data_IF_569799074687
#
_entry.id   IF_569799074687
#
_cell.length_a   1.000
_cell.length_b   1.000
_cell.length_c   1.000
_cell.angle_alpha   90.00
_cell.angle_beta   90.00
_cell.angle_gamma   90.00
#
_symmetry.space_group_name_H-M   'P 1'
#
loop_
_entity.id
_entity.type
_entity.pdbx_description
1 polymer ?
#
# COMPACT_ATOMS: atom_id res chain seq x y z
N UNK A 1 -16.64 3.11 -33.18
CA UNK A 1 -16.88 2.99 -31.93
C UNK A 1 -18.25 3.06 -31.84
N UNK A 2 -18.51 2.14 -30.80
CA UNK A 2 -20.09 2.04 -30.23
C UNK A 2 -21.03 3.18 -29.48
N UNK A 3 -21.89 3.26 -30.13
CA UNK A 3 -22.50 4.37 -29.32
C UNK A 3 -23.16 4.49 -27.76
N UNK A 4 -23.44 5.41 -26.58
CA UNK A 4 -23.57 5.12 -25.42
C UNK A 4 -25.33 3.86 -25.68
N UNK A 5 -25.58 4.13 -26.35
CA UNK A 5 -27.23 3.29 -26.28
C UNK A 5 -27.20 1.78 -27.03
N UNK A 6 -25.60 2.05 -27.79
CA UNK A 6 -25.59 0.34 -28.13
C UNK A 6 -25.17 -0.67 -26.91
N UNK A 7 -23.46 0.30 -25.80
CA UNK A 7 -23.48 -0.11 -25.10
C UNK A 7 -24.73 -0.49 -23.64
N UNK A 8 -25.08 0.34 -23.82
CA UNK A 8 -26.41 0.13 -22.93
C UNK A 8 -27.49 -0.97 -23.46
N UNK A 9 -27.86 -1.05 -24.70
CA UNK A 9 -28.65 -2.69 -24.73
C UNK A 9 -27.25 -4.19 -25.01
N UNK A 10 -26.11 -3.84 -25.18
CA UNK A 10 -25.37 -4.48 -25.48
C UNK A 10 -25.32 -4.90 -23.47
N UNK A 11 -25.27 -3.96 -22.56
CA UNK A 11 -25.63 -4.27 -21.30
C UNK A 11 -26.83 -5.21 -20.54
N UNK A 12 -27.51 -4.62 -21.35
CA UNK A 12 -28.63 -4.80 -20.94
C UNK A 12 -29.13 -6.75 -21.47
N UNK A 13 -28.84 -6.46 -22.82
CA UNK A 13 -28.56 -8.21 -22.72
C UNK A 13 -27.78 -8.95 -22.26
N UNK A 14 -26.81 -8.54 -21.76
CA UNK A 14 -26.13 -9.50 -20.70
C UNK A 14 -26.64 -9.31 -19.23
N UNK A 15 -27.44 -8.52 -18.46
CA UNK A 15 -27.86 -8.55 -17.65
C UNK A 15 -28.91 -9.58 -17.32
N UNK A 16 -30.31 -9.31 -18.23
CA UNK A 16 -30.89 -9.92 -18.26
C UNK A 16 -30.24 -11.95 -18.55
N UNK A 17 -29.38 -12.51 -19.03
CA UNK A 17 -29.03 -13.84 -19.16
C UNK A 17 -27.97 -13.58 -18.03
N UNK A 18 -27.88 -13.13 -16.59
CA UNK A 18 -26.88 -13.29 -15.07
C UNK A 18 -27.90 -13.40 -14.02
N UNK A 19 -28.05 -14.25 -13.36
CA UNK A 19 -28.92 -14.71 -12.35
C UNK A 19 -27.96 -15.30 -11.13
N UNK A 20 -26.55 -15.74 -11.40
CA UNK A 20 -25.71 -15.61 -10.51
C UNK A 20 -24.39 -15.60 -10.87
N UNK A 21 -23.39 -16.10 -9.80
CA UNK A 21 -21.98 -15.50 -10.03
C UNK A 21 -21.55 -16.85 -11.27
N UNK A 22 -21.91 -18.07 -11.67
CA UNK A 22 -21.77 -19.39 -12.72
C UNK A 22 -22.26 -18.45 -13.80
N UNK A 23 -23.42 -17.93 -13.98
CA UNK A 23 -23.78 -17.45 -15.39
C UNK A 23 -23.17 -16.46 -15.66
N UNK A 24 -22.85 -15.31 -14.66
CA UNK A 24 -22.36 -14.47 -14.70
C UNK A 24 -20.56 -14.48 -15.59
N UNK A 25 -20.20 -15.53 -14.77
CA UNK A 25 -18.69 -16.07 -15.23
C UNK A 25 -18.62 -16.68 -16.56
N UNK A 26 -19.82 -17.24 -16.95
CA UNK A 26 -20.15 -17.94 -18.08
C UNK A 26 -19.94 -16.63 -19.27
N UNK A 27 -21.24 -16.00 -18.91
CA UNK A 27 -21.38 -14.51 -20.09
C UNK A 27 -20.27 -13.86 -20.21
N UNK A 28 -19.54 -13.84 -19.17
CA UNK A 28 -18.39 -13.25 -19.50
C UNK A 28 -17.31 -13.46 -20.62
N UNK A 29 -16.78 -14.52 -20.31
CA UNK A 29 -16.45 -15.97 -21.03
C UNK A 29 -17.06 -15.61 -22.70
N UNK A 30 -17.70 -16.03 -22.71
CA UNK A 30 -18.84 -15.90 -23.92
C UNK A 30 -18.62 -14.35 -24.92
N UNK A 31 -18.95 -13.38 -24.01
CA UNK A 31 -19.02 -11.96 -24.37
C UNK A 31 -17.54 -11.33 -24.68
N UNK A 32 -16.39 -12.09 -24.07
CA UNK A 32 -14.94 -11.41 -24.11
C UNK A 32 -14.65 -10.20 -23.33
N UNK A 33 -15.22 -10.37 -22.25
CA UNK A 33 -15.07 -9.37 -21.42
C UNK A 33 -14.33 -9.24 -20.54
N UNK A 34 -13.83 -7.99 -19.65
CA UNK A 34 -12.90 -8.73 -18.49
C UNK A 34 -13.56 -8.57 -17.04
N UNK A 35 -13.55 -9.27 -16.56
CA UNK A 35 -14.12 -9.26 -14.90
C UNK A 35 -12.87 -8.43 -14.36
N UNK A 36 -13.83 -7.48 -13.15
CA UNK A 36 -12.61 -7.32 -11.73
C UNK A 36 -13.55 -7.68 -11.06
N UNK A 37 -12.44 -8.29 -9.85
CA UNK A 37 -12.77 -8.25 -8.56
C UNK A 37 -12.34 -6.81 -7.34
N UNK A 38 -13.25 -6.45 -6.50
CA UNK A 38 -12.97 -5.49 -5.55
C UNK A 38 -13.46 -5.94 -4.35
N UNK A 39 -12.34 -5.72 -3.59
CA UNK A 39 -12.59 -5.77 -1.89
C UNK A 39 -13.49 -4.58 -1.83
N UNK A 40 -14.58 -4.00 -1.31
CA UNK A 40 -15.02 -2.83 -0.63
C UNK A 40 -15.36 -3.18 0.44
N UNK A 41 -14.74 -1.85 1.52
CA UNK A 41 -15.70 -1.92 3.10
C UNK A 41 -16.67 -0.89 3.07
N UNK A 42 -17.10 -0.93 4.42
CA UNK A 42 -18.55 -0.61 4.41
C UNK A 42 -18.80 1.41 4.10
N UNK A 43 -17.73 1.86 4.30
CA UNK A 43 -17.23 3.54 4.38
C UNK A 43 -16.73 3.53 3.36
N UNK A 44 -16.32 2.81 1.97
CA UNK A 44 -15.50 3.08 1.00
C UNK A 44 -16.53 4.17 0.07
N UNK A 45 -16.14 5.04 -0.40
CA UNK A 45 -16.76 6.03 -0.98
C UNK A 45 -16.72 5.87 -3.11
N UNK A 46 -15.10 4.84 -2.82
CA UNK A 46 -15.16 4.75 -4.55
C UNK A 46 -14.76 3.35 -4.62
N UNK A 47 -14.78 3.05 -5.88
CA UNK A 47 -14.28 1.60 -6.18
C UNK A 47 -13.62 1.99 -7.35
N UNK A 48 -12.24 1.21 -7.89
CA UNK A 48 -11.37 1.24 -8.53
C UNK A 48 -11.71 1.67 -10.02
N UNK A 49 -11.67 2.27 -10.56
CA UNK A 49 -12.81 2.36 -12.44
C UNK A 49 -14.09 2.82 -12.16
N UNK A 50 -14.63 3.60 -11.02
CA UNK A 50 -15.81 3.85 -10.71
C UNK A 50 -15.66 5.17 -10.31
N UNK A 51 -16.22 5.82 -11.06
CA UNK A 51 -16.60 7.59 -10.57
C UNK A 51 -17.44 8.03 -9.71
N UNK A 52 -18.50 6.99 -9.41
CA UNK A 52 -19.34 7.00 -8.24
C UNK A 52 -20.03 5.54 -8.16
N UNK A 53 -19.07 4.96 -7.05
CA UNK A 53 -19.44 3.73 -7.14
C UNK A 53 -20.63 3.60 -5.51
N UNK A 54 -21.06 4.63 -4.72
CA UNK A 54 -21.59 4.25 -3.44
C UNK A 54 -22.92 3.79 -3.33
N UNK A 55 -23.45 3.61 -4.43
CA UNK A 55 -24.93 2.69 -4.43
C UNK A 55 -24.67 1.73 -4.62
N UNK A 56 -23.60 1.17 -5.47
CA UNK A 56 -23.29 -0.32 -5.77
C UNK A 56 -22.36 -0.86 -4.37
N UNK A 57 -21.84 0.03 -3.36
CA UNK A 57 -21.15 -0.75 -2.60
C UNK A 57 -22.46 -0.61 -1.13
N UNK A 58 -23.31 0.38 -1.23
CA UNK A 58 -24.47 0.08 -0.09
C UNK A 58 -25.49 -0.88 -0.52
N UNK A 59 -25.50 -1.42 -1.88
CA UNK A 59 -26.69 -2.68 -2.45
C UNK A 59 -25.65 -3.45 -1.68
N UNK A 60 -24.38 -3.90 -2.45
CA UNK A 60 -23.48 -4.97 -1.54
C UNK A 60 -23.81 -5.36 -0.09
N UNK A 61 -23.52 -3.99 0.95
CA UNK A 61 -23.91 -4.36 2.31
C UNK A 61 -25.25 -4.62 2.56
N UNK A 62 -26.23 -4.82 1.67
CA UNK A 62 -27.79 -5.16 1.90
C UNK A 62 -28.21 -6.48 1.30
N UNK A 63 -26.92 -6.88 0.86
CA UNK A 63 -27.47 -7.85 -0.20
C UNK A 63 -27.26 -8.98 1.17
N UNK A 64 -28.16 -10.47 0.88
CA UNK A 64 -28.08 -10.96 2.32
C UNK A 64 -27.12 -12.55 1.89
N UNK A 65 -26.75 -12.76 0.61
CA UNK A 65 -26.46 -14.02 0.48
C UNK A 65 -25.39 -13.73 -1.00
N UNK A 66 -24.30 -14.56 -0.73
CA UNK A 66 -23.07 -14.64 -1.52
C UNK A 66 -23.55 -15.32 -2.69
N UNK A 67 -23.35 -14.56 -4.30
CA UNK A 67 -23.81 -15.32 -5.30
C UNK A 67 -25.12 -14.73 -5.89
N UNK A 68 -25.20 -13.56 -5.42
CA UNK A 68 -26.41 -12.59 -5.57
C UNK A 68 -25.85 -11.44 -6.89
N UNK A 69 -26.23 -11.27 -7.88
CA UNK A 69 -26.56 -9.93 -8.40
C UNK A 69 -27.28 -8.47 -7.91
N UNK A 70 -26.43 -7.95 -7.55
CA UNK A 70 -26.75 -6.18 -7.19
C UNK A 70 -27.57 -5.60 -7.84
N UNK A 71 -28.71 -5.28 -6.81
CA UNK A 71 -29.28 -4.44 -8.04
C UNK A 71 -29.59 -2.82 -7.58
N UNK A 72 -29.54 -2.44 -8.54
CA UNK A 72 -30.08 -0.24 -7.85
C UNK A 72 -30.96 -0.44 -7.04
N UNK A 73 -31.19 0.82 -6.64
CA UNK A 73 -32.35 1.32 -5.53
C UNK A 73 -33.85 0.81 -6.39
N UNK A 74 -34.08 1.35 -8.04
CA UNK A 74 -34.72 0.88 -8.82
C UNK A 74 -35.01 -0.25 -9.10
N UNK A 75 -34.20 -1.46 -8.79
CA UNK A 75 -34.02 -2.94 -9.26
C UNK A 75 -33.51 -3.03 -10.31
N UNK A 76 -32.94 -2.24 -11.14
CA UNK A 76 -32.26 -2.35 -11.86
C UNK A 76 -30.44 -3.20 -11.68
N UNK A 77 -30.01 -4.42 -12.50
CA UNK A 77 -28.93 -4.77 -12.23
C UNK A 77 -27.79 -3.98 -13.02
N UNK A 78 -27.94 -2.88 -13.03
CA UNK A 78 -26.87 -2.20 -14.26
C UNK A 78 -26.66 -0.92 -13.47
N UNK A 79 -25.78 -0.44 -12.49
CA UNK A 79 -25.09 0.19 -12.28
C UNK A 79 -24.64 1.51 -13.15
N UNK A 80 -24.99 2.59 -14.00
CA UNK A 80 -24.97 3.63 -14.38
C UNK A 80 -24.05 4.28 -13.60
N UNK A 81 -22.54 4.51 -14.45
CA UNK A 81 -21.02 5.53 -13.95
C UNK A 81 -20.73 6.16 -15.12
N UNK A 82 -21.56 7.74 -15.76
CA UNK A 82 -20.78 8.28 -16.75
C UNK A 82 -21.34 7.80 -17.93
N UNK A 83 -19.86 7.23 -18.92
CA UNK A 83 -20.60 6.57 -20.08
C UNK A 83 -19.99 4.95 -19.52
N UNK A 84 -19.81 4.89 -18.38
CA UNK A 84 -20.10 2.84 -18.46
C UNK A 84 -21.27 2.28 -17.91
N UNK A 85 -21.35 1.18 -17.90
CA UNK A 85 -22.73 0.20 -17.48
C UNK A 85 -21.73 -0.75 -16.72
N UNK A 86 -21.87 -1.19 -15.47
CA UNK A 86 -21.77 -2.01 -14.59
C UNK A 86 -22.45 -2.95 -14.00
N UNK A 87 -22.19 -4.15 -14.20
CA UNK A 87 -23.15 -5.20 -13.38
C UNK A 87 -22.21 -6.36 -12.10
N UNK A 88 -22.59 -5.97 -11.24
CA UNK A 88 -22.27 -6.88 -10.04
C UNK A 88 -22.68 -8.22 -9.32
N UNK A 89 -21.97 -8.55 -9.15
CA UNK A 89 -21.94 -10.29 -8.55
C UNK A 89 -21.92 -10.07 -6.92
N UNK A 90 -22.52 -10.36 -6.35
CA UNK A 90 -21.48 -10.53 -4.60
C UNK A 90 -20.68 -11.68 -4.67
N UNK A 91 -19.43 -12.19 -4.40
CA UNK A 91 -18.59 -13.49 -4.40
C UNK A 91 -18.46 -13.56 -3.22
N UNK A 92 -18.24 -12.57 -2.05
CA UNK A 92 -17.69 -13.13 -0.93
C UNK A 92 -18.29 -12.01 0.43
N UNK A 93 -18.22 -12.56 1.48
CA UNK A 93 -18.99 -11.60 2.55
C UNK A 93 -17.34 -11.93 3.67
N UNK A 94 -16.42 -10.95 3.84
CA UNK A 94 -15.44 -11.02 5.12
C UNK A 94 -16.55 -10.50 6.43
N UNK A 95 -16.69 -11.34 7.17
CA UNK A 95 -17.04 -10.81 8.64
C UNK A 95 -16.08 -9.98 9.27
N UNK A 96 -15.96 -9.48 10.17
CA UNK A 96 -15.24 -8.44 11.09
C UNK A 96 -14.64 -9.60 12.20
N UNK A 97 -13.26 -9.30 11.93
CA UNK A 97 -12.64 -10.67 12.93
C UNK A 97 -11.33 -10.78 12.26
N UNK A 98 -10.18 -11.81 12.87
CA UNK A 98 -9.29 -12.12 12.79
C UNK A 98 -9.50 -12.58 10.95
N UNK A 99 -8.76 -12.34 10.30
CA UNK A 99 -8.50 -13.20 9.05
C UNK A 99 -8.25 -14.13 8.59
N UNK A 100 -8.76 -15.46 7.87
CA UNK A 100 -8.12 -16.77 7.78
C UNK A 100 -6.82 -16.61 7.38
N UNK A 101 -5.81 -17.52 7.78
CA UNK A 101 -4.65 -17.42 7.33
C UNK A 101 -4.67 -17.71 5.61
N UNK A 102 -5.74 -18.35 5.23
CA UNK A 102 -5.16 -18.30 3.54
C UNK A 102 -5.28 -16.88 2.92
N UNK A 103 -6.23 -16.42 3.49
CA UNK A 103 -6.34 -14.94 3.00
C UNK A 103 -5.07 -14.13 3.02
N UNK A 104 -4.52 -14.03 4.06
CA UNK A 104 -3.54 -13.47 4.80
C UNK A 104 -1.53 -13.66 4.51
N UNK A 105 -1.97 -15.11 4.35
CA UNK A 105 -1.08 -15.71 3.94
C UNK A 105 0.12 -15.24 3.07
N UNK A 106 -0.42 -14.87 1.97
CA UNK A 106 0.89 -14.30 1.19
C UNK A 106 1.59 -13.15 1.13
N UNK A 107 1.04 -12.46 2.29
CA UNK A 107 1.25 -10.87 2.13
C UNK A 107 2.46 -11.04 4.03
N UNK A 108 1.60 -12.05 4.84
CA UNK A 108 2.76 -12.63 6.03
C UNK A 108 3.71 -13.52 5.50
N UNK A 109 3.77 -14.30 4.87
CA UNK A 109 5.13 -14.64 3.80
C UNK A 109 5.98 -13.45 3.25
N UNK A 110 5.41 -12.96 2.64
CA UNK A 110 6.20 -11.56 2.03
C UNK A 110 7.16 -10.56 3.20
N UNK A 111 6.29 -10.27 4.37
CA UNK A 111 6.91 -9.94 5.52
C UNK A 111 7.93 -10.83 6.02
N UNK A 112 7.67 -11.71 6.30
CA UNK A 112 9.08 -12.91 7.09
C UNK A 112 10.00 -12.96 6.16
N UNK A 113 10.03 -12.84 5.08
CA UNK A 113 10.77 -12.59 4.14
C UNK A 113 11.76 -11.73 3.85
N UNK A 114 10.91 -10.15 4.23
CA UNK A 114 12.02 -9.21 4.02
C UNK A 114 12.04 -9.24 5.69
N UNK A 115 11.82 -9.42 6.51
CA UNK A 115 12.11 -9.90 7.87
C UNK A 115 13.67 -10.54 7.90
N UNK A 116 13.57 -11.78 7.64
CA UNK A 116 14.49 -12.87 7.40
C UNK A 116 15.98 -11.96 6.43
N UNK A 117 15.82 -11.45 5.44
CA UNK A 117 16.83 -11.15 4.80
C UNK A 117 17.54 -9.42 5.48
N UNK A 118 16.28 -9.03 6.07
CA UNK A 118 17.28 -7.55 7.14
C UNK A 118 18.10 -8.45 8.29
N UNK A 119 17.79 -9.34 8.72
CA UNK A 119 18.35 -10.07 9.81
C UNK A 119 19.53 -10.47 8.89
N UNK A 120 19.94 -11.46 8.07
CA UNK A 120 20.76 -11.49 7.21
C UNK A 120 21.87 -10.56 6.95
N UNK A 121 21.44 -9.24 6.36
CA UNK A 121 22.33 -8.26 5.86
C UNK A 121 22.64 -7.60 7.47
N UNK A 122 21.35 -7.33 7.94
CA UNK A 122 22.83 -7.09 9.41
C UNK A 122 23.86 -7.85 9.88
N UNK A 123 23.48 -8.98 9.86
CA UNK A 123 24.74 -9.96 10.40
C UNK A 123 25.82 -9.56 9.78
N UNK A 124 25.46 -9.40 8.33
CA UNK A 124 26.71 -9.48 7.16
C UNK A 124 27.31 -7.60 7.28
N UNK A 125 26.25 -7.18 7.66
CA UNK A 125 27.11 -5.20 7.80
C UNK A 125 27.52 -5.32 8.65
N UNK A 126 27.30 -6.00 9.84
CA UNK A 126 27.83 -6.03 11.38
C UNK A 126 29.65 -7.03 11.70
N UNK A 127 29.38 -8.02 10.96
CA UNK A 127 30.64 -8.40 10.41
C UNK A 127 31.57 -7.98 9.52
N UNK A 128 31.43 -7.45 8.53
CA UNK A 128 32.44 -5.96 7.86
C UNK A 128 32.77 -4.81 8.83
N UNK A 129 31.91 -4.16 9.36
CA UNK A 129 32.12 -2.96 10.65
C UNK A 129 33.19 -3.96 11.49
N UNK A 130 32.84 -4.95 11.96
CA UNK A 130 34.44 -5.63 12.86
C UNK A 130 35.56 -5.15 12.34
N UNK A 131 36.17 -4.84 13.21
CA UNK A 131 37.97 -4.67 12.96
C UNK A 131 38.02 -3.49 11.82
N UNK A 132 36.77 -2.62 11.48
CA UNK A 132 37.18 -1.60 10.53
C UNK A 132 36.75 -0.06 11.34
N UNK A 133 37.57 0.55 10.74
CA UNK A 133 37.87 2.03 11.56
C UNK A 133 36.82 2.91 10.48
N UNK A 134 36.60 2.53 9.49
CA UNK A 134 35.71 3.90 8.29
C UNK A 134 34.46 3.44 8.18
N UNK A 135 33.63 3.80 7.16
CA UNK A 135 32.53 3.64 6.63
C UNK A 135 33.17 3.38 5.82
N UNK A 136 33.70 3.84 4.48
CA UNK A 136 34.52 3.70 3.22
C UNK A 136 35.57 2.12 3.32
N UNK A 137 36.02 1.96 4.56
CA UNK A 137 36.91 0.36 4.77
C UNK A 137 35.05 -0.76 5.05
N UNK A 138 34.24 -0.55 5.78
CA UNK A 138 33.07 -1.07 5.32
C UNK A 138 32.60 -1.38 4.24
N UNK A 139 32.64 -0.51 3.75
CA UNK A 139 31.71 -0.35 2.38
C UNK A 139 32.54 -1.36 1.01
N UNK A 140 33.53 -0.84 1.44
CA UNK A 140 34.64 -2.37 0.57
C UNK A 140 34.54 -3.29 0.46
N UNK A 141 34.52 -4.14 2.31
CA UNK A 141 34.55 -5.17 2.62
C UNK A 141 33.10 -5.54 1.92
N UNK A 142 31.88 -5.32 2.21
CA UNK A 142 30.64 -5.08 2.27
C UNK A 142 30.11 -5.32 0.47
N UNK A 143 31.37 -4.51 -0.41
CA UNK A 143 30.96 -4.58 -2.03
C UNK A 143 30.02 -3.64 -1.93
N UNK A 144 29.69 -2.75 -1.38
CA UNK A 144 28.78 -1.53 -1.15
C UNK A 144 29.76 -0.29 -1.53
N UNK A 145 28.91 1.11 -1.65
CA UNK A 145 29.32 2.47 -2.14
C UNK A 145 28.49 2.95 -0.81
N UNK A 146 29.44 4.34 -0.79
CA UNK A 146 29.15 5.62 0.65
C UNK A 146 28.12 6.35 -0.11
N UNK A 147 26.91 6.80 0.11
CA UNK A 147 26.31 7.45 -0.12
C UNK A 147 26.39 9.02 0.79
N UNK A 148 26.11 10.25 0.44
CA UNK A 148 26.24 11.30 1.07
C UNK A 148 24.72 11.91 1.03
N UNK A 149 24.61 12.33 2.25
CA UNK A 149 22.86 12.86 2.14
C UNK A 149 22.96 14.36 3.15
N UNK A 150 22.96 15.04 2.96
CA UNK A 150 22.48 16.68 3.64
C UNK A 150 21.30 16.97 3.96
N UNK A 151 21.34 17.88 4.88
CA UNK A 151 20.48 18.20 5.57
C UNK A 151 19.09 17.46 5.81
N UNK A 152 19.65 16.54 6.39
CA UNK A 152 18.17 15.59 6.73
C UNK A 152 17.82 15.88 8.05
N UNK A 153 16.57 16.46 8.55
CA UNK A 153 15.83 16.53 9.98
C UNK A 153 15.10 15.85 10.04
N UNK A 154 14.81 15.58 11.44
CA UNK A 154 13.74 15.07 12.21
C UNK A 154 12.44 14.65 10.80
N UNK A 155 12.37 16.30 10.48
CA UNK A 155 10.97 16.20 9.27
C UNK A 155 10.65 15.67 7.82
N UNK A 156 11.80 15.17 7.76
CA UNK A 156 12.80 14.86 6.41
C UNK A 156 11.65 13.79 6.17
N UNK A 157 10.58 13.68 4.83
CA UNK A 157 9.62 12.64 4.45
C UNK A 157 10.87 11.26 3.87
N UNK A 158 12.41 11.96 3.50
CA UNK A 158 13.17 11.10 2.30
C UNK A 158 14.34 11.42 2.97
N UNK A 159 15.15 10.19 2.63
CA UNK A 159 16.48 10.54 2.25
C UNK A 159 17.28 10.29 0.96
N UNK A 160 17.83 11.26 0.17
CA UNK A 160 18.03 11.47 -0.86
C UNK A 160 19.09 9.99 -1.04
N UNK A 161 18.43 9.63 -2.05
CA UNK A 161 19.35 8.24 -2.81
C UNK A 161 19.10 6.82 -2.09
N UNK A 162 18.20 7.11 -0.86
CA UNK A 162 17.88 5.91 -0.08
C UNK A 162 16.19 5.95 -0.01
N UNK A 163 15.28 6.54 -0.41
CA UNK A 163 14.45 6.98 -0.06
C UNK A 163 13.77 6.90 1.20
N UNK A 164 12.24 6.53 1.43
CA UNK A 164 11.28 6.71 2.48
C UNK A 164 11.93 5.46 3.94
N UNK A 165 13.08 6.06 4.76
CA UNK A 165 13.86 5.32 5.72
C UNK A 165 13.55 6.08 7.18
N UNK A 166 12.30 6.22 7.85
CA UNK A 166 12.06 6.96 8.89
C UNK A 166 12.86 6.75 9.99
N UNK A 167 12.96 4.96 9.55
CA UNK A 167 14.00 4.55 10.73
C UNK A 167 15.31 4.99 10.75
N UNK A 168 16.08 5.03 10.03
CA UNK A 168 17.29 5.34 9.38
C UNK A 168 17.02 7.49 10.02
N UNK A 169 16.22 7.90 9.46
CA UNK A 169 16.23 9.04 10.24
C UNK A 169 15.94 9.90 11.62
N UNK A 170 15.56 9.14 11.92
CA UNK A 170 15.09 8.58 13.43
C UNK A 170 16.72 8.23 14.04
N UNK A 171 17.39 6.95 14.07
CA UNK A 171 18.71 6.50 14.00
C UNK A 171 19.85 7.61 13.57
N UNK A 172 19.91 8.83 12.62
CA UNK A 172 20.82 9.66 12.74
C UNK A 172 20.38 10.87 13.62
N UNK A 173 19.46 11.12 14.46
CA UNK A 173 19.26 12.04 15.17
C UNK A 173 19.95 11.68 16.39
N UNK A 174 20.05 10.38 16.83
CA UNK A 174 20.71 9.95 17.80
C UNK A 174 21.69 8.99 18.23
N UNK A 175 22.43 8.97 16.57
CA UNK A 175 23.43 8.20 16.60
C UNK A 175 24.85 9.46 16.78
N UNK A 176 26.07 9.37 17.19
CA UNK A 176 26.77 10.43 18.27
C UNK A 176 27.59 10.96 16.59
N UNK A 177 27.70 12.13 17.01
CA UNK A 177 28.76 12.90 15.56
C UNK A 177 30.51 11.87 15.15
N UNK A 178 30.53 11.54 14.29
CA UNK A 178 31.74 11.02 14.11
C UNK A 178 31.87 9.28 14.09
N UNK A 179 30.34 8.93 15.23
CA UNK A 179 30.24 7.72 15.21
C UNK A 179 29.59 6.72 13.91
N UNK A 180 29.83 5.49 13.78
CA UNK A 180 29.13 4.47 12.79
C UNK A 180 28.30 3.80 13.29
N UNK A 181 27.05 4.04 12.92
CA UNK A 181 25.77 3.53 14.01
C UNK A 181 25.88 1.96 13.81
N UNK A 182 25.00 1.09 14.59
CA UNK A 182 24.48 -0.28 14.42
C UNK A 182 24.14 -0.67 13.09
N UNK A 183 23.76 -1.45 12.47
CA UNK A 183 23.12 -1.67 11.51
C UNK A 183 21.58 -1.28 11.74
N UNK A 184 21.10 -0.58 10.90
CA UNK A 184 19.77 -0.31 10.93
C UNK A 184 18.56 -0.99 9.76
N UNK A 185 18.14 -1.69 10.03
CA UNK A 185 16.45 -2.07 9.12
C UNK A 185 15.65 -0.95 8.57
N UNK A 186 15.88 -0.30 7.46
CA UNK A 186 15.02 0.32 6.77
C UNK A 186 13.84 -0.23 5.73
N UNK A 187 12.99 0.61 5.38
CA UNK A 187 12.34 -0.14 4.78
C UNK A 187 12.64 -0.76 3.36
N UNK A 188 14.02 -0.18 2.63
CA UNK A 188 13.71 -0.70 1.44
C UNK A 188 15.56 -1.39 1.48
N UNK A 189 16.43 -1.42 2.44
CA UNK A 189 17.59 -2.34 2.84
C UNK A 189 17.87 -1.89 4.67
N UNK A 190 19.79 -2.67 4.67
CA UNK A 190 19.83 -2.38 5.95
C UNK A 190 20.96 -1.19 5.56
N UNK A 191 21.12 -0.38 7.02
CA UNK A 191 22.11 0.83 6.68
C UNK A 191 23.18 0.51 7.72
N UNK A 192 24.05 1.41 7.39
CA UNK A 192 24.85 1.83 8.58
C UNK A 192 25.29 3.63 8.22
N UNK A 193 25.18 4.61 8.95
CA UNK A 193 25.13 6.20 8.74
C UNK A 193 26.44 6.62 9.76
N UNK A 194 26.87 7.16 9.73
CA UNK A 194 27.73 8.25 9.97
C UNK A 194 27.41 9.42 10.39
N UNK A 195 27.54 10.31 11.16
CA UNK A 195 27.31 11.65 11.38
C UNK A 195 27.91 12.35 11.17
N UNK A 196 28.44 13.42 10.06
CA UNK A 196 29.41 14.06 10.27
C UNK A 196 29.25 14.97 10.74
N UNK A 197 28.16 15.74 10.82
CA UNK A 197 27.91 17.41 10.94
C UNK A 197 26.74 17.38 11.82
N UNK A 198 26.12 17.87 12.79
CA UNK A 198 25.08 17.96 13.33
C UNK A 198 25.11 19.87 13.92
N UNK A 199 23.69 20.63 13.19
CA UNK A 199 23.06 21.71 13.66
C UNK A 199 22.08 21.57 14.66
N UNK A 200 21.96 22.16 15.52
CA UNK A 200 21.22 21.64 16.67
C UNK A 200 20.61 23.76 16.39
N UNK A 201 19.44 24.00 16.57
CA UNK A 201 19.11 25.48 16.60
C UNK A 201 18.31 25.22 17.79
N UNK A 202 18.77 26.26 18.67
CA UNK A 202 18.17 26.76 19.73
C UNK A 202 16.52 26.18 19.83
N UNK A 203 16.09 25.99 20.72
CA UNK A 203 14.55 25.88 20.97
C UNK A 203 14.49 27.17 21.68
N UNK A 204 13.28 27.94 21.33
CA UNK A 204 13.21 29.50 21.91
C UNK A 204 12.23 29.12 22.46
N UNK A 205 11.31 30.13 23.50
CA UNK A 205 10.11 29.61 24.53
C UNK A 205 8.97 29.73 23.17
N UNK A 206 8.88 31.13 22.14
CA UNK A 206 8.33 31.03 21.18
C UNK A 206 7.69 29.77 20.09
N UNK A 207 9.36 29.30 20.28
CA UNK A 207 8.90 27.74 19.15
C UNK A 207 8.29 26.65 20.04
N UNK A 208 8.29 26.89 21.17
CA UNK A 208 8.02 25.93 21.95
C UNK A 208 6.08 26.11 22.00
N UNK A 209 5.92 27.40 22.45
CA UNK A 209 4.17 27.92 22.12
C UNK A 209 3.67 27.49 20.61
N UNK A 210 4.48 27.77 19.98
CA UNK A 210 3.72 27.55 18.34
C UNK A 210 3.45 26.16 18.19
N UNK A 211 4.87 25.59 18.48
CA UNK A 211 4.88 23.41 18.70
C UNK A 211 3.14 23.24 19.29
N UNK A 212 3.31 23.70 20.71
CA UNK A 212 1.87 23.45 21.25
C UNK A 212 0.92 24.03 20.99
N UNK A 213 0.59 24.77 19.77
CA UNK A 213 -1.07 25.38 19.24
C UNK A 213 -0.85 24.29 18.06
N UNK A 214 -0.18 23.66 17.57
CA UNK A 214 -0.34 23.05 15.95
C UNK A 214 -0.51 21.42 16.19
N UNK A 215 -0.79 21.35 17.72
CA UNK A 215 -1.16 19.85 18.40
C UNK A 215 -2.60 19.90 18.82
#
# INVERSE_FOLDING_TARGET
AKTTNQIYNDARTFAIEVSNLDNFNKKVEESGLTKRIATIGKNDKTIAGMESAREMIRQAYMAEEVDEVLKTNDGSTIFENGNKFTIAVLTEIDEEGIAPLNKVAGNIKRILIQKKKADLLKKELASAKSGSESLLSIARKAGLEVKEANEISFNSFQIPGAGIEPKVIAASSITEQGKISEPIAGNQGVYLILVNNRTTEEVTPDMVAQGKQAL
#
